data_IF_391373911118
#
_entry.id   IF_391373911118
#
_cell.length_a   1.000
_cell.length_b   1.000
_cell.length_c   1.000
_cell.angle_alpha   90.00
_cell.angle_beta   90.00
_cell.angle_gamma   90.00
#
_symmetry.space_group_name_H-M   'P 1'
#
loop_
_entity.id
_entity.type
_entity.pdbx_description
1 polymer ?
#
# COMPACT_ATOMS: atom_id res chain seq x y z
N UNK A 1 9.95 5.54 17.07
CA UNK A 1 8.87 4.66 16.25
C UNK A 1 7.71 5.68 15.65
N UNK A 2 7.51 5.22 14.57
CA UNK A 2 7.13 5.92 13.68
C UNK A 2 5.63 5.96 13.73
N UNK A 3 4.41 6.88 13.83
CA UNK A 3 3.21 6.76 13.80
C UNK A 3 2.97 7.02 12.09
N UNK A 4 1.98 5.86 11.95
CA UNK A 4 1.17 5.87 10.16
C UNK A 4 -0.05 6.57 10.82
N UNK A 5 -0.32 7.36 10.52
CA UNK A 5 -2.16 8.33 10.77
C UNK A 5 -2.41 8.23 9.25
N UNK A 6 -3.45 7.50 9.14
CA UNK A 6 -4.55 7.47 8.07
C UNK A 6 -5.13 8.13 7.68
N UNK A 7 -4.87 9.41 6.65
CA UNK A 7 -5.56 10.66 6.83
C UNK A 7 -6.84 10.26 7.07
N UNK A 8 -7.87 11.00 7.64
CA UNK A 8 -9.50 11.31 7.44
C UNK A 8 -10.24 11.31 5.59
N UNK A 9 -9.34 11.72 5.18
CA UNK A 9 -9.90 11.09 3.54
C UNK A 9 -9.21 9.91 3.04
N UNK A 10 -8.77 9.35 3.82
CA UNK A 10 -8.49 7.57 3.31
C UNK A 10 -9.24 6.72 3.97
N UNK A 11 -9.87 7.45 5.17
CA UNK A 11 -11.21 6.97 6.39
C UNK A 11 -12.51 6.92 5.42
N UNK A 12 -12.55 7.97 4.76
CA UNK A 12 -13.43 8.39 3.99
C UNK A 12 -13.73 7.41 2.96
N UNK A 13 -12.76 7.43 1.95
CA UNK A 13 -12.05 6.90 1.02
C UNK A 13 -12.59 5.19 1.21
N UNK A 14 -12.34 4.35 2.41
CA UNK A 14 -12.37 3.41 2.40
C UNK A 14 -13.88 2.91 2.83
N UNK A 15 -14.61 3.51 3.54
CA UNK A 15 -16.13 3.87 3.64
C UNK A 15 -16.93 3.81 2.32
N UNK A 16 -16.52 4.74 1.81
CA UNK A 16 -17.44 4.92 0.41
C UNK A 16 -17.21 3.29 -0.88
N UNK A 17 -16.36 2.69 -0.31
CA UNK A 17 -15.52 1.49 -0.87
C UNK A 17 -16.59 0.01 0.14
N UNK A 18 -17.22 0.48 1.27
CA UNK A 18 -17.90 -0.07 1.97
C UNK A 18 -19.30 -0.23 1.43
N UNK A 19 -20.40 0.25 0.78
CA UNK A 19 -21.63 1.00 0.05
C UNK A 19 -21.61 -0.34 -1.26
N UNK A 20 -22.19 -1.08 -1.07
CA UNK A 20 -22.34 -2.45 -1.93
C UNK A 20 -22.56 -2.07 -3.53
N UNK A 21 -21.59 -1.53 -3.56
CA UNK A 21 -21.81 -1.69 -5.52
C UNK A 21 -20.24 -2.32 -5.77
N UNK A 22 -20.46 -3.07 -7.06
CA UNK A 22 -19.15 -3.85 -7.79
C UNK A 22 -17.68 -3.43 -7.86
N UNK A 23 -17.35 -2.60 -7.22
CA UNK A 23 -15.71 -2.51 -6.82
C UNK A 23 -15.17 -2.34 -5.57
N UNK A 24 -15.75 -3.30 -4.55
CA UNK A 24 -15.12 -3.65 -3.72
C UNK A 24 -13.59 -4.01 -3.73
N UNK A 25 -12.39 -3.07 -3.43
CA UNK A 25 -11.49 -3.07 -2.77
C UNK A 25 -10.98 -3.74 -1.84
N UNK A 26 -10.28 -4.92 -2.09
CA UNK A 26 -9.52 -5.38 -1.02
C UNK A 26 -8.10 -5.37 -0.89
N UNK A 27 -8.56 -4.42 0.45
CA UNK A 27 -6.98 -3.75 0.97
C UNK A 27 -5.68 -4.39 1.20
N UNK A 28 -6.00 -5.97 1.68
CA UNK A 28 -4.96 -6.51 2.08
C UNK A 28 -4.66 -7.28 0.56
N UNK A 29 -5.51 -7.39 -0.54
CA UNK A 29 -4.74 -8.13 -1.56
C UNK A 29 -4.05 -6.84 -2.87
N UNK A 30 -4.46 -5.55 -2.50
CA UNK A 30 -3.79 -4.36 -2.61
C UNK A 30 -2.08 -4.03 -2.12
N UNK A 31 -2.39 -4.27 -1.05
CA UNK A 31 -1.08 -4.31 -0.06
C UNK A 31 -0.09 -5.32 -0.37
N UNK A 32 -0.95 -6.44 -0.55
CA UNK A 32 0.64 -7.89 -1.16
C UNK A 32 0.69 -7.87 -2.26
N UNK A 33 -0.43 -6.96 -2.96
CA UNK A 33 0.45 -6.72 -4.64
C UNK A 33 1.46 -6.19 -4.71
N UNK A 34 2.08 -4.99 -4.01
CA UNK A 34 2.34 -3.80 -3.57
C UNK A 34 4.12 -5.00 -3.39
N UNK A 35 3.96 -5.65 -2.57
CA UNK A 35 5.15 -6.13 -1.78
C UNK A 35 5.51 -7.49 -2.28
N UNK A 36 4.28 -8.09 -3.28
CA UNK A 36 5.15 -9.09 -4.15
C UNK A 36 5.66 -8.35 -5.43
N UNK A 37 5.46 -7.24 -5.93
CA UNK A 37 6.01 -6.89 -6.90
C UNK A 37 7.23 -6.21 -6.26
N UNK A 38 7.78 -5.36 -5.52
CA UNK A 38 8.29 -5.36 -4.89
C UNK A 38 9.76 -6.44 -4.46
N UNK A 39 9.38 -7.51 -4.35
CA UNK A 39 9.65 -9.00 -4.44
C UNK A 39 10.29 -9.22 -5.39
N UNK A 40 9.25 -9.56 -6.68
CA UNK A 40 9.34 -9.91 -7.84
C UNK A 40 10.54 -9.12 -8.83
N UNK A 41 11.17 -7.70 -8.56
CA UNK A 41 12.20 -6.98 -8.91
C UNK A 41 12.70 -6.76 -8.34
N UNK A 42 13.27 -6.80 -7.06
CA UNK A 42 14.06 -6.78 -6.50
C UNK A 42 14.47 -5.24 -5.40
N UNK A 43 14.29 -4.40 -6.41
CA UNK A 43 14.18 -2.76 -6.12
C UNK A 43 13.45 -2.44 -7.12
N UNK A 44 12.89 -1.51 -6.38
CA UNK A 44 11.47 -0.36 -6.80
C UNK A 44 12.47 0.88 -6.64
N UNK A 45 12.68 1.74 -8.04
CA UNK A 45 12.87 3.42 -7.81
C UNK A 45 11.93 4.10 -6.83
N UNK A 46 12.55 4.86 -5.91
CA UNK A 46 12.24 5.97 -5.35
C UNK A 46 12.14 7.31 -6.06
N UNK A 47 11.43 8.30 -6.34
CA UNK A 47 11.38 9.62 -6.67
C UNK A 47 11.46 10.63 -5.46
N UNK A 48 11.76 10.19 -4.38
CA UNK A 48 11.74 10.97 -3.11
C UNK A 48 11.85 9.92 -1.95
N UNK A 49 12.88 10.60 -0.74
CA UNK A 49 12.95 9.76 0.20
C UNK A 49 11.63 8.15 0.27
N UNK A 50 10.53 8.95 0.57
CA UNK A 50 9.61 7.97 0.60
C UNK A 50 8.07 7.86 -0.20
N UNK A 51 8.44 7.96 -1.30
CA UNK A 51 7.94 8.12 -2.87
C UNK A 51 8.21 6.97 -3.92
N UNK A 52 7.29 6.04 -4.01
CA UNK A 52 7.92 4.89 -4.99
C UNK A 52 6.99 5.67 -6.09
N UNK A 53 8.40 5.66 -7.59
CA UNK A 53 7.66 6.17 -8.51
C UNK A 53 6.75 5.79 -9.30
N UNK A 54 5.86 6.95 -9.66
CA UNK A 54 4.43 6.98 -10.25
C UNK A 54 4.32 5.78 -10.86
N UNK A 55 5.58 5.26 -12.18
CA UNK A 55 5.24 4.25 -13.03
C UNK A 55 4.45 2.78 -12.19
N UNK A 56 5.00 2.83 -10.97
CA UNK A 56 4.78 1.17 -10.10
C UNK A 56 3.33 1.37 -10.26
N UNK A 57 2.94 2.35 -9.61
CA UNK A 57 1.40 2.21 -9.23
C UNK A 57 0.66 2.31 -10.61
N UNK A 58 1.09 2.85 -11.37
CA UNK A 58 0.29 2.35 -12.82
C UNK A 58 -0.42 0.55 -13.02
N UNK A 59 0.97 -0.06 -12.77
CA UNK A 59 -0.03 -1.69 -12.96
C UNK A 59 -1.24 -1.85 -11.66
N UNK A 60 -0.92 -1.34 -10.67
CA UNK A 60 -1.35 -1.45 -9.38
C UNK A 60 -3.07 -1.07 -9.30
N UNK A 61 -2.85 -0.05 -10.47
CA UNK A 61 -4.56 0.92 -11.15
C UNK A 61 -5.07 -0.35 -11.90
N UNK A 62 -4.46 -0.26 -12.83
CA UNK A 62 -4.84 -1.33 -14.03
C UNK A 62 -5.16 -2.70 -12.86
N UNK A 63 -4.62 -3.40 -12.28
CA UNK A 63 -5.10 -5.02 -12.11
C UNK A 63 -6.28 -4.92 -11.25
N UNK A 64 -6.50 -3.91 -10.58
CA UNK A 64 -7.71 -4.07 -9.31
C UNK A 64 -8.53 -2.88 -9.44
N UNK A 65 -8.19 -2.68 -10.88
CA UNK A 65 -9.34 -1.27 -12.05
C UNK A 65 -9.85 -0.17 -11.19
N UNK A 66 -8.76 0.32 -10.15
CA UNK A 66 -9.11 1.55 -9.93
C UNK A 66 -9.01 2.67 -10.55
N UNK A 67 -10.12 3.40 -11.02
CA UNK A 67 -10.33 4.45 -12.00
C UNK A 67 -9.77 5.96 -11.15
N UNK A 68 -8.58 5.46 -9.84
CA UNK A 68 -8.07 6.59 -9.57
C UNK A 68 -7.42 7.17 -10.29
N UNK A 69 -6.66 6.99 -11.64
CA UNK A 69 -6.09 7.92 -12.37
C UNK A 69 -6.92 8.47 -13.17
N UNK A 70 -8.37 8.64 -13.06
CA UNK A 70 -9.26 9.66 -14.11
C UNK A 70 -10.00 10.48 -13.51
N UNK A 71 -9.45 10.96 -12.27
CA UNK A 71 -10.15 12.18 -11.43
C UNK A 71 -9.45 12.46 -9.97
N UNK A 72 -10.07 13.21 -9.63
CA UNK A 72 -8.87 14.08 -8.20
C UNK A 72 -8.16 13.21 -7.71
N UNK A 73 -6.52 13.61 -8.41
CA UNK A 73 -5.41 12.92 -8.03
C UNK A 73 -5.17 12.38 -6.83
N UNK A 74 -5.56 12.62 -5.89
CA UNK A 74 -5.42 13.06 -4.51
C UNK A 74 -5.54 11.76 -3.96
N UNK A 75 -6.71 11.45 -3.91
CA UNK A 75 -7.27 9.80 -3.21
C UNK A 75 -6.17 8.61 -3.64
N UNK A 76 -6.00 8.00 -4.67
CA UNK A 76 -4.80 6.90 -5.01
C UNK A 76 -3.40 7.33 -3.93
N UNK A 77 -3.26 8.92 -4.26
CA UNK A 77 -1.86 8.77 -3.29
C UNK A 77 -1.82 8.53 -1.74
N UNK A 78 -3.04 9.23 -1.13
CA UNK A 78 -3.46 8.38 -0.33
C UNK A 78 -3.54 6.95 0.28
N UNK A 79 -3.95 6.13 -0.60
CA UNK A 79 -3.61 4.61 -0.33
C UNK A 79 -2.37 4.44 -0.62
N UNK A 80 -1.71 4.89 -1.97
CA UNK A 80 -0.28 4.25 -2.23
C UNK A 80 0.49 4.99 -0.92
N UNK A 81 0.36 6.04 -0.75
CA UNK A 81 1.24 6.39 0.80
C UNK A 81 0.98 5.62 1.94
N UNK A 82 -0.36 5.78 2.56
CA UNK A 82 -0.73 4.75 3.18
C UNK A 82 0.09 3.02 3.20
N UNK A 83 -0.05 1.94 1.95
CA UNK A 83 0.61 0.94 2.15
C UNK A 83 2.36 1.27 2.18
N UNK A 84 2.36 2.33 1.64
CA UNK A 84 4.02 2.42 2.12
C UNK A 84 4.43 2.86 3.11
N UNK A 85 4.10 3.52 3.74
CA UNK A 85 3.51 4.35 5.14
C UNK A 85 3.80 2.72 6.13
N UNK A 86 3.31 2.01 6.18
CA UNK A 86 2.66 0.86 6.93
C UNK A 86 3.81 -0.36 6.76
N UNK A 87 3.89 -0.66 5.15
CA UNK A 87 4.92 -1.39 5.11
C UNK A 87 6.61 -1.00 5.79
N UNK A 88 6.84 0.21 5.88
CA UNK A 88 8.18 0.99 6.02
C UNK A 88 8.06 0.76 7.80
N UNK A 89 6.72 1.24 8.21
CA UNK A 89 6.52 1.07 9.97
C UNK A 89 7.20 -0.22 10.30
N UNK A 90 6.62 -1.46 9.77
CA UNK A 90 6.11 -2.55 9.97
C UNK A 90 7.12 -3.41 9.54
N UNK A 91 8.41 -2.30 9.10
CA UNK A 91 10.00 -2.80 8.79
C UNK A 91 9.92 -4.01 7.32
N UNK A 92 8.75 -4.12 6.91
CA UNK A 92 8.50 -4.71 5.78
C UNK A 92 9.71 -4.42 4.90
N UNK A 93 10.35 -3.35 4.39
CA UNK A 93 11.34 -2.97 3.44
C UNK A 93 12.48 -2.34 3.80
N UNK A 94 13.22 -2.46 2.71
CA UNK A 94 14.66 -1.78 3.55
C UNK A 94 14.50 -0.85 2.01
N UNK A 95 14.50 0.45 2.87
CA UNK A 95 15.32 1.71 2.27
C UNK A 95 16.44 2.14 2.15
N UNK A 96 16.91 1.85 1.02
CA UNK A 96 18.22 2.77 0.46
C UNK A 96 17.69 4.36 -0.01
N UNK A 97 19.03 4.73 -0.27
CA UNK A 97 19.25 6.42 -1.04
C UNK A 97 18.35 6.97 -2.22
N UNK A 98 17.69 5.73 -2.79
CA UNK A 98 17.01 6.25 -4.24
C UNK A 98 16.26 4.71 -4.74
N UNK A 99 15.86 3.42 -3.76
CA UNK A 99 15.18 2.54 -3.85
C UNK A 99 14.83 2.13 -2.70
N UNK A 100 13.93 1.14 -3.12
CA UNK A 100 13.24 0.18 -2.39
C UNK A 100 13.08 -1.48 -2.39
N UNK A 101 13.64 -2.65 -1.15
CA UNK A 101 13.74 -3.88 -1.45
C UNK A 101 12.85 -4.19 -0.57
N UNK A 102 12.11 -5.33 -0.55
CA UNK A 102 11.52 -5.98 0.79
C UNK A 102 12.56 -6.88 1.83
N UNK A 103 11.76 -7.00 2.72
CA UNK A 103 12.94 -7.36 3.72
C UNK A 103 12.72 -8.40 3.92
N UNK A 104 13.35 -9.48 5.32
CA UNK A 104 13.28 -10.99 5.40
C UNK A 104 11.64 -10.58 6.08
N UNK A 105 11.50 -9.82 6.86
CA UNK A 105 10.20 -9.70 7.63
C UNK A 105 9.57 -9.46 6.41
N UNK A 106 9.25 -8.81 5.38
CA UNK A 106 8.38 -8.71 4.12
C UNK A 106 8.15 -10.08 3.71
N UNK A 107 8.97 -10.57 3.47
CA UNK A 107 8.98 -12.22 2.81
C UNK A 107 8.23 -13.08 3.78
N UNK A 108 8.27 -12.92 4.90
CA UNK A 108 7.81 -13.50 6.03
C UNK A 108 6.13 -13.37 6.06
N UNK A 109 5.71 -12.07 5.96
CA UNK A 109 4.41 -11.33 6.12
C UNK A 109 4.03 -11.95 4.61
N UNK A 110 4.73 -11.80 3.97
CA UNK A 110 3.85 -12.82 2.65
C UNK A 110 3.15 -14.11 2.30
N UNK A 111 3.86 -14.56 3.76
CA UNK A 111 3.01 -16.31 4.17
C UNK A 111 2.16 -16.31 5.12
N UNK A 112 1.69 -15.11 5.93
CA UNK A 112 0.91 -14.87 7.06
C UNK A 112 -0.84 -15.46 6.08
N UNK A 113 -1.41 -15.58 6.47
CA UNK A 113 -3.10 -15.68 6.19
C UNK A 113 -3.31 -14.28 6.06
N UNK A 114 -4.68 -13.77 5.42
CA UNK A 114 -5.39 -12.89 4.83
C UNK A 114 -5.64 -11.98 6.02
N UNK A 115 -6.67 -12.89 7.00
CA UNK A 115 -6.84 -12.37 8.41
C UNK A 115 -5.63 -11.18 8.82
N UNK A 116 -4.48 -12.18 9.52
CA UNK A 116 -3.69 -11.60 9.92
C UNK A 116 -2.92 -10.34 9.60
N UNK A 117 -2.44 -10.36 8.10
CA UNK A 117 -2.47 -8.91 6.92
C UNK A 117 -3.56 -8.40 7.22
N UNK A 118 -4.86 -8.69 7.17
CA UNK A 118 -5.82 -7.28 7.22
C UNK A 118 -5.87 -6.66 8.75
N UNK A 119 -5.74 -7.56 9.98
CA UNK A 119 -5.35 -6.86 11.03
C UNK A 119 -4.32 -6.31 11.08
N UNK A 120 -3.17 -6.36 10.80
CA UNK A 120 -2.02 -5.66 11.11
C UNK A 120 -2.15 -4.40 10.23
N UNK A 121 -2.84 -4.27 9.11
CA UNK A 121 -3.31 -3.13 8.18
C UNK A 121 -4.33 -2.11 9.34
N UNK A 122 -5.47 -2.68 9.29
CA UNK A 122 -6.42 -2.02 10.23
C UNK A 122 -5.98 -1.71 11.95
N UNK A 123 -4.38 -1.97 12.31
CA UNK A 123 -4.06 -1.51 13.56
C UNK A 123 -3.77 0.33 13.01
N UNK A 124 -3.70 -0.12 11.64
CA UNK A 124 -2.32 1.34 11.37
C UNK A 124 -3.32 2.52 11.00
N UNK A 125 -5.09 2.20 11.16
CA UNK A 125 -5.87 2.95 10.59
C UNK A 125 -7.00 3.23 11.95
N UNK A 126 -6.78 2.24 12.77
CA UNK A 126 -7.92 2.56 14.53
C UNK A 126 -7.29 3.15 15.54
N UNK A 127 -6.19 3.85 15.40
CA UNK A 127 -5.58 4.51 16.73
C UNK A 127 -6.06 5.90 16.44
#
# INVERSE_FOLDING_TARGET
MGQVQATTELFQWLNEQTDLTSYQIDLVDGFVFMLKRIKHHGHIRLTAPDTIHPRFWKCHDRTFGYRLMKGNRRRPAHLYKFYFDVAKVEGLLHIHKQSVSLSDKGVQFLTYSKEIQLDRLCHHIWI
#
